data_IF_386204159871
#
_entry.id   IF_386204159871
#
_cell.length_a   1.000
_cell.length_b   1.000
_cell.length_c   1.000
_cell.angle_alpha   90.00
_cell.angle_beta   90.00
_cell.angle_gamma   90.00
#
_symmetry.space_group_name_H-M   'P 1'
#
loop_
_entity.id
_entity.type
_entity.pdbx_description
1 polymer ?
#
# COMPACT_ATOMS: atom_id res chain seq x y z
N UNK A 1 -21.03 -25.84 -19.60
CA UNK A 1 -19.66 -26.15 -19.15
C UNK A 1 -19.97 -26.70 -17.54
N UNK A 2 -19.10 -27.56 -17.50
CA UNK A 2 -19.37 -28.33 -16.30
C UNK A 2 -17.91 -27.90 -15.61
N UNK A 3 -18.20 -27.14 -14.10
CA UNK A 3 -17.21 -27.09 -13.46
C UNK A 3 -16.32 -27.86 -13.00
N UNK A 4 -15.28 -27.85 -13.12
CA UNK A 4 -14.29 -29.29 -12.75
C UNK A 4 -14.39 -28.38 -10.88
N UNK A 5 -14.62 -29.27 -10.24
CA UNK A 5 -14.89 -29.77 -8.43
C UNK A 5 -13.52 -30.33 -8.59
N UNK A 6 -12.33 -29.15 -8.34
CA UNK A 6 -11.15 -29.69 -8.06
C UNK A 6 -11.21 -30.22 -6.34
N UNK A 7 -10.55 -31.54 -6.27
CA UNK A 7 -10.38 -32.39 -4.71
C UNK A 7 -10.14 -31.44 -3.92
N UNK A 8 -10.99 -31.47 -2.67
CA UNK A 8 -10.68 -31.26 -1.38
C UNK A 8 -9.42 -31.16 -0.61
N UNK A 9 -8.25 -30.72 -0.88
CA UNK A 9 -7.11 -30.76 -0.49
C UNK A 9 -7.07 -30.28 0.85
N UNK A 10 -6.95 -31.45 1.79
CA UNK A 10 -7.21 -30.60 3.34
C UNK A 10 -5.47 -29.68 3.55
N UNK A 11 -5.37 -28.37 2.74
CA UNK A 11 -4.21 -27.88 3.89
C UNK A 11 -3.74 -27.85 4.91
N UNK A 12 -2.58 -27.80 4.88
CA UNK A 12 -1.63 -27.91 6.40
C UNK A 12 -1.93 -26.47 7.30
N UNK A 13 -1.60 -26.38 8.52
CA UNK A 13 -2.24 -25.49 9.47
C UNK A 13 -1.73 -23.35 9.11
N UNK A 14 -0.08 -24.01 8.56
CA UNK A 14 -0.20 -22.56 7.98
C UNK A 14 -0.57 -21.77 6.63
N UNK A 15 -0.60 -22.79 5.80
CA UNK A 15 -1.29 -22.47 4.20
C UNK A 15 -3.06 -22.26 4.21
N UNK A 16 -3.70 -22.37 5.77
CA UNK A 16 -4.96 -22.06 5.81
C UNK A 16 -5.03 -20.70 6.16
N UNK A 17 -4.39 -19.67 6.28
CA UNK A 17 -4.58 -19.04 6.35
C UNK A 17 -4.06 -17.47 4.79
N UNK A 18 -3.62 -18.25 3.98
CA UNK A 18 -3.83 -17.58 2.61
C UNK A 18 -5.13 -18.19 1.88
N UNK A 19 -5.03 -16.66 1.19
CA UNK A 19 -6.72 -16.99 0.33
C UNK A 19 -6.27 -18.24 -0.42
N UNK A 20 -7.76 -18.86 -1.35
CA UNK A 20 -7.25 -19.69 -2.06
C UNK A 20 -7.14 -19.51 -3.86
N UNK A 21 -7.19 -18.04 -3.98
CA UNK A 21 -6.57 -17.46 -5.14
C UNK A 21 -5.53 -17.11 -5.37
N UNK A 22 -4.95 -17.17 -4.13
CA UNK A 22 -3.39 -16.18 -3.71
C UNK A 22 -2.56 -17.71 -4.12
N UNK A 23 -2.87 -18.50 -3.12
CA UNK A 23 -2.06 -19.83 -3.72
C UNK A 23 -2.33 -20.57 -4.70
N UNK A 24 -3.53 -20.65 -5.42
CA UNK A 24 -3.57 -21.01 -6.81
C UNK A 24 -2.36 -20.30 -7.86
N UNK A 25 -2.38 -18.78 -7.45
CA UNK A 25 -1.65 -18.05 -8.30
C UNK A 25 0.22 -18.60 -8.02
N UNK A 26 0.56 -18.58 -7.16
CA UNK A 26 1.94 -19.13 -6.52
C UNK A 26 2.01 -20.44 -7.00
N UNK A 27 1.09 -21.39 -6.25
CA UNK A 27 1.27 -22.97 -7.19
C UNK A 27 1.65 -22.69 -8.82
N UNK A 28 0.81 -21.88 -9.57
CA UNK A 28 0.92 -22.17 -11.10
C UNK A 28 2.35 -21.34 -11.59
N UNK A 29 2.92 -20.40 -10.20
CA UNK A 29 3.92 -19.61 -10.89
C UNK A 29 5.28 -20.47 -10.44
N UNK A 30 5.36 -21.32 -9.37
CA UNK A 30 6.29 -21.92 -8.91
C UNK A 30 6.46 -22.95 -10.38
N UNK A 31 4.76 -23.81 -10.89
CA UNK A 31 5.34 -24.65 -11.81
C UNK A 31 5.48 -24.13 -13.37
N UNK A 32 5.51 -22.81 -13.72
CA UNK A 32 5.88 -21.91 -14.57
C UNK A 32 7.68 -21.81 -14.37
N UNK A 33 8.07 -21.80 -13.00
CA UNK A 33 9.41 -21.69 -12.86
C UNK A 33 10.31 -23.06 -13.54
N UNK A 34 9.19 -24.02 -12.80
CA UNK A 34 9.96 -25.51 -13.49
C UNK A 34 10.25 -25.90 -14.00
N UNK A 35 8.92 -25.10 -15.05
CA UNK A 35 8.92 -25.49 -16.69
C UNK A 35 9.99 -24.85 -17.12
N UNK A 36 10.13 -23.89 -16.91
CA UNK A 36 10.99 -22.42 -17.43
C UNK A 36 12.55 -23.37 -17.25
N UNK A 37 12.87 -23.49 -16.15
CA UNK A 37 14.09 -24.51 -15.32
C UNK A 37 14.62 -25.70 -15.99
N UNK A 38 13.45 -26.08 -16.49
CA UNK A 38 13.51 -27.89 -17.35
C UNK A 38 14.01 -27.09 -18.60
N UNK A 39 13.13 -26.56 -19.66
CA UNK A 39 13.49 -26.19 -20.61
C UNK A 39 14.77 -25.72 -20.49
N UNK A 40 15.39 -24.70 -19.65
CA UNK A 40 16.63 -24.19 -19.45
C UNK A 40 17.86 -25.33 -19.19
N UNK A 41 17.29 -26.18 -18.58
CA UNK A 41 18.21 -27.24 -17.91
C UNK A 41 18.78 -27.93 -19.20
N UNK A 42 17.83 -28.53 -20.17
CA UNK A 42 17.81 -29.28 -21.46
C UNK A 42 19.13 -28.19 -22.48
N UNK A 43 18.68 -27.05 -22.06
CA UNK A 43 19.61 -26.55 -23.36
C UNK A 43 21.12 -26.02 -22.19
N UNK A 44 21.27 -26.12 -21.47
CA UNK A 44 22.11 -25.85 -20.75
C UNK A 44 23.19 -27.45 -20.78
N UNK A 45 22.48 -28.57 -20.80
CA UNK A 45 23.41 -29.88 -20.63
C UNK A 45 24.00 -29.77 -21.99
N UNK A 46 23.92 -28.93 -23.40
CA UNK A 46 24.31 -28.58 -24.64
C UNK A 46 25.31 -27.48 -24.73
N UNK A 47 25.47 -26.20 -23.28
CA UNK A 47 25.69 -25.36 -23.18
C UNK A 47 26.37 -25.20 -22.22
N UNK A 48 27.06 -26.12 -21.46
CA UNK A 48 27.63 -26.22 -19.47
C UNK A 48 28.40 -24.61 -19.43
N UNK A 49 28.96 -24.08 -20.77
CA UNK A 49 29.72 -22.39 -20.06
C UNK A 49 28.31 -21.64 -20.17
N UNK A 50 27.43 -21.32 -20.58
CA UNK A 50 26.00 -20.67 -19.99
C UNK A 50 25.82 -20.85 -18.35
N UNK A 51 26.12 -21.82 -17.91
CA UNK A 51 25.19 -21.98 -16.49
C UNK A 51 25.21 -21.43 -15.40
N UNK A 52 26.80 -20.50 -15.55
CA UNK A 52 26.88 -19.44 -14.39
C UNK A 52 26.16 -18.28 -14.36
N UNK A 53 26.00 -17.55 -16.45
CA UNK A 53 25.11 -16.36 -16.47
C UNK A 53 23.52 -16.92 -16.21
N UNK A 54 23.34 -18.56 -16.64
CA UNK A 54 21.67 -18.80 -16.32
C UNK A 54 21.73 -18.44 -14.97
N UNK A 55 22.55 -19.15 -14.22
CA UNK A 55 21.95 -18.93 -12.93
C UNK A 55 22.22 -17.54 -12.20
N UNK A 56 23.42 -16.81 -12.33
CA UNK A 56 23.44 -15.43 -11.88
C UNK A 56 21.88 -14.98 -12.33
N UNK A 57 21.38 -14.56 -13.79
CA UNK A 57 20.72 -14.26 -14.41
C UNK A 57 18.95 -14.84 -13.30
N UNK A 58 18.90 -15.14 -13.14
CA UNK A 58 18.06 -15.53 -12.33
C UNK A 58 18.27 -15.08 -10.83
N UNK A 59 19.41 -15.23 -10.34
CA UNK A 59 19.54 -14.78 -8.82
C UNK A 59 19.35 -12.68 -9.00
N UNK A 60 20.15 -12.50 -10.32
CA UNK A 60 19.59 -10.90 -10.46
C UNK A 60 17.98 -10.49 -10.38
N UNK A 61 17.52 -11.37 -11.19
CA UNK A 61 15.83 -11.16 -10.99
C UNK A 61 14.97 -11.52 -10.12
N UNK A 62 15.31 -12.37 -8.65
CA UNK A 62 15.05 -12.21 -7.33
C UNK A 62 15.99 -11.09 -6.66
N UNK A 63 17.13 -10.24 -7.07
CA UNK A 63 17.53 -9.81 -6.14
C UNK A 63 16.89 -8.26 -6.85
N UNK A 64 16.42 -7.94 -7.99
CA UNK A 64 15.67 -7.02 -8.83
C UNK A 64 14.19 -6.71 -8.06
N UNK A 65 13.96 -7.70 -7.65
CA UNK A 65 12.78 -7.93 -7.04
C UNK A 65 12.37 -7.54 -5.86
N UNK A 66 13.82 -7.64 -4.87
CA UNK A 66 13.72 -6.94 -3.50
C UNK A 66 14.29 -5.74 -3.66
N UNK A 67 13.98 -4.67 -4.51
CA UNK A 67 14.30 -3.29 -5.11
C UNK A 67 12.81 -2.69 -4.25
N UNK A 68 13.68 -1.34 -3.92
CA UNK A 68 12.47 -1.21 -2.36
C UNK A 68 11.61 -0.26 -3.08
N UNK A 69 11.69 0.29 -4.17
CA UNK A 69 10.16 0.88 -5.52
C UNK A 69 9.18 -0.19 -5.71
N UNK A 70 10.17 -1.65 -6.51
CA UNK A 70 9.13 -2.88 -6.64
C UNK A 70 7.84 -2.96 -5.56
N UNK A 71 8.69 -3.12 -4.29
CA UNK A 71 7.98 -3.40 -2.89
C UNK A 71 6.76 -2.34 -2.59
N UNK A 72 7.84 -1.22 -2.71
CA UNK A 72 6.82 -0.46 -2.49
C UNK A 72 5.22 0.33 -3.41
N UNK A 73 5.74 0.06 -4.58
CA UNK A 73 4.93 -0.08 -5.90
C UNK A 73 3.42 -0.76 -5.43
N UNK A 74 4.11 -2.08 -5.37
CA UNK A 74 3.13 -3.51 -5.75
C UNK A 74 1.82 -3.10 -3.90
N UNK A 75 3.24 -2.91 -3.20
CA UNK A 75 2.11 -2.59 -1.56
C UNK A 75 1.21 -1.51 -1.79
N UNK A 76 1.76 -0.44 -1.81
CA UNK A 76 0.96 0.35 -1.60
C UNK A 76 -0.05 0.32 -2.52
N UNK A 77 -0.76 -0.27 -3.83
CA UNK A 77 -1.50 -0.32 -5.02
C UNK A 77 -2.26 -1.28 -4.59
N UNK A 78 -1.65 -2.32 -4.14
CA UNK A 78 -2.41 -3.71 -3.15
C UNK A 78 -3.49 -3.64 -1.89
N UNK A 79 -2.82 -2.60 -1.14
CA UNK A 79 -3.72 -1.92 -0.42
C UNK A 79 -4.80 -1.20 -0.67
N UNK A 80 -4.62 0.02 -1.48
CA UNK A 80 -5.39 0.56 -2.03
C UNK A 80 -6.67 0.04 -2.79
N UNK A 81 -6.33 -0.78 -3.80
CA UNK A 81 -7.51 -2.02 -4.40
C UNK A 81 -7.94 -3.08 -3.46
N UNK A 82 -7.39 -3.50 -1.63
CA UNK A 82 -8.30 -3.72 -1.00
C UNK A 82 -8.88 -3.00 -0.36
N UNK A 83 -8.79 -1.49 -0.16
CA UNK A 83 -9.20 -0.48 0.19
C UNK A 83 -11.02 0.19 -0.48
N UNK A 84 -10.86 -0.93 -1.96
CA UNK A 84 -11.63 -0.56 -3.22
C UNK A 84 -12.93 -1.75 -2.72
N UNK A 85 -12.41 -2.83 -2.28
CA UNK A 85 -12.92 -4.12 -1.90
C UNK A 85 -12.56 -4.89 -3.26
N UNK A 86 -11.68 -5.01 -3.68
CA UNK A 86 -11.24 -5.72 -4.64
C UNK A 86 -10.11 -6.95 -4.00
N UNK A 87 -10.01 -8.06 -4.48
CA UNK A 87 -8.62 -9.03 -3.77
C UNK A 87 -7.67 -8.90 -5.60
N UNK A 88 -6.76 -8.44 -5.10
CA UNK A 88 -6.14 -7.90 -6.21
C UNK A 88 -5.15 -8.94 -6.32
N UNK A 89 -4.31 -10.34 -6.11
CA UNK A 89 -3.56 -11.40 -5.92
C UNK A 89 -2.73 -11.26 -7.01
N UNK A 90 -3.00 -10.12 -8.52
CA UNK A 90 -1.95 -10.68 -9.72
C UNK A 90 -1.29 -9.06 -9.72
N UNK A 91 -1.51 -8.20 -8.59
CA UNK A 91 -0.92 -6.55 -8.48
C UNK A 91 0.46 -6.81 -9.14
N UNK A 92 1.21 -7.49 -8.27
CA UNK A 92 2.87 -7.89 -8.63
C UNK A 92 3.03 -8.37 -9.72
N UNK A 93 2.39 -10.22 -10.38
CA UNK A 93 2.40 -10.62 -11.45
C UNK A 93 2.35 -9.66 -12.57
N UNK A 94 1.57 -8.32 -12.65
CA UNK A 94 1.30 -7.50 -13.85
C UNK A 94 2.31 -6.86 -14.06
N UNK A 95 3.06 -6.42 -12.69
CA UNK A 95 4.16 -5.15 -12.83
C UNK A 95 5.37 -5.84 -13.21
N UNK A 96 5.95 -6.92 -12.71
CA UNK A 96 6.97 -7.22 -12.80
C UNK A 96 6.96 -8.03 -14.41
N UNK A 97 5.86 -8.27 -14.93
CA UNK A 97 6.06 -8.77 -16.56
C UNK A 97 5.77 -7.25 -17.29
N UNK A 98 4.96 -6.26 -17.00
CA UNK A 98 5.70 -5.35 -17.48
C UNK A 98 7.19 -4.56 -17.57
N UNK A 99 7.43 -4.38 -16.32
CA UNK A 99 9.04 -4.12 -16.32
C UNK A 99 9.71 -5.15 -17.28
N UNK A 100 9.56 -6.54 -17.17
CA UNK A 100 10.67 -7.34 -17.70
C UNK A 100 10.49 -7.39 -19.10
N UNK A 101 9.16 -6.94 -19.54
CA UNK A 101 9.12 -6.57 -20.99
C UNK A 101 10.17 -5.38 -21.40
N UNK A 102 10.75 -4.71 -21.16
CA UNK A 102 11.58 -3.51 -21.58
C UNK A 102 13.07 -4.10 -20.68
N UNK A 103 13.28 -5.19 -20.32
CA UNK A 103 14.58 -5.94 -19.61
C UNK A 103 14.38 -6.87 -21.16
N UNK A 104 13.87 -7.76 -21.58
CA UNK A 104 13.98 -8.24 -22.76
C UNK A 104 13.81 -7.99 -24.16
N UNK A 105 13.39 -6.65 -24.47
CA UNK A 105 13.45 -5.58 -25.48
C UNK A 105 14.94 -5.26 -25.62
N UNK A 106 15.44 -4.87 -24.57
CA UNK A 106 16.63 -4.46 -24.41
C UNK A 106 18.00 -5.62 -24.59
N UNK A 107 17.57 -6.33 -23.59
CA UNK A 107 18.60 -7.83 -24.06
C UNK A 107 18.68 -7.98 -25.91
N UNK A 108 17.55 -8.20 -26.31
CA UNK A 108 17.54 -8.42 -27.52
C UNK A 108 17.91 -7.05 -28.48
N UNK A 109 17.79 -6.00 -28.07
CA UNK A 109 18.98 -4.93 -28.75
C UNK A 109 20.71 -4.65 -28.41
N UNK A 110 20.15 -5.31 -27.08
CA UNK A 110 22.17 -5.35 -26.89
C UNK A 110 22.81 -6.62 -27.66
N UNK A 111 21.59 -7.66 -27.48
CA UNK A 111 22.24 -9.31 -28.58
C UNK A 111 22.48 -8.59 -29.98
N UNK A 112 21.65 -8.39 -30.95
CA UNK A 112 21.27 -8.00 -32.14
C UNK A 112 22.27 -6.96 -32.25
N UNK A 113 23.11 -6.04 -31.60
CA UNK A 113 24.01 -4.87 -32.54
C UNK A 113 25.40 -4.97 -31.62
N UNK A 114 25.98 -6.66 -31.17
CA UNK A 114 27.11 -6.62 -31.66
C UNK A 114 27.80 -6.13 -30.86
N UNK A 115 27.63 -5.28 -29.85
CA UNK A 115 28.36 -4.61 -29.18
C UNK A 115 28.93 -3.08 -30.33
N UNK A 116 28.21 -3.24 -30.94
CA UNK A 116 28.91 -1.99 -32.23
C UNK A 116 28.39 -0.66 -31.66
N UNK A 117 27.13 -0.51 -31.06
CA UNK A 117 26.09 0.47 -30.56
C UNK A 117 26.66 0.82 -28.93
N UNK A 118 27.12 0.76 -27.92
CA UNK A 118 27.89 1.02 -27.05
C UNK A 118 27.54 2.32 -26.98
N UNK A 119 28.09 3.42 -27.62
CA UNK A 119 27.84 5.11 -27.53
C UNK A 119 26.06 5.10 -27.65
N UNK A 120 25.54 4.77 -28.33
CA UNK A 120 23.97 5.04 -28.72
C UNK A 120 23.60 3.92 -27.56
N UNK A 121 23.39 3.34 -26.98
CA UNK A 121 23.07 2.42 -25.86
C UNK A 121 23.32 3.38 -24.48
N UNK A 122 24.19 3.81 -24.43
CA UNK A 122 24.77 4.77 -22.91
C UNK A 122 23.57 6.12 -22.87
N UNK A 123 23.38 6.52 -24.29
CA UNK A 123 22.85 7.54 -24.19
C UNK A 123 20.69 7.24 -23.87
N UNK A 124 20.84 6.05 -24.70
CA UNK A 124 19.30 5.37 -24.26
C UNK A 124 19.10 4.78 -23.28
N UNK A 125 20.19 4.67 -21.91
CA UNK A 125 20.32 4.34 -21.06
C UNK A 125 19.73 5.75 -19.54
N UNK A 126 20.89 6.40 -20.19
CA UNK A 126 20.32 7.85 -19.33
C UNK A 126 19.15 8.33 -19.26
N UNK A 127 18.35 8.63 -20.60
CA UNK A 127 17.25 8.85 -21.06
C UNK A 127 16.11 7.93 -20.45
N UNK A 128 16.38 6.94 -20.68
CA UNK A 128 15.20 5.52 -20.10
C UNK A 128 15.36 5.56 -18.32
N UNK A 129 16.49 6.48 -17.80
CA UNK A 129 16.65 6.34 -16.30
C UNK A 129 15.76 7.92 -16.03
N UNK A 130 16.31 8.95 -16.33
CA UNK A 130 15.49 10.05 -16.08
C UNK A 130 13.85 9.63 -16.38
N UNK A 131 13.55 9.01 -17.32
CA UNK A 131 12.24 9.14 -17.49
C UNK A 131 11.97 7.85 -16.28
N UNK A 132 12.56 6.77 -16.20
CA UNK A 132 12.09 5.60 -15.51
C UNK A 132 11.77 6.42 -13.33
N UNK A 133 13.04 6.54 -13.37
CA UNK A 133 12.74 7.24 -11.92
C UNK A 133 12.19 8.54 -11.91
N UNK A 134 11.99 9.60 -12.76
CA UNK A 134 10.54 10.60 -12.57
C UNK A 134 9.24 9.91 -12.32
N UNK A 135 9.05 8.89 -13.51
CA UNK A 135 7.84 8.27 -13.71
C UNK A 135 7.60 7.40 -12.38
N UNK A 136 8.29 6.25 -11.36
CA UNK A 136 8.58 5.79 -10.55
C UNK A 136 8.37 6.69 -8.93
N UNK A 137 9.26 8.21 -9.14
CA UNK A 137 8.84 8.89 -7.84
C UNK A 137 7.43 9.98 -7.90
N UNK A 138 6.87 10.23 -8.69
CA UNK A 138 6.24 10.39 -9.05
C UNK A 138 5.06 9.63 -8.88
N UNK A 139 4.54 8.32 -8.85
CA UNK A 139 3.65 7.33 -8.79
C UNK A 139 3.76 7.13 -7.03
N UNK A 140 5.13 6.69 -6.64
CA UNK A 140 4.95 6.56 -5.37
C UNK A 140 4.35 7.65 -4.55
N UNK A 141 5.21 8.99 -4.87
CA UNK A 141 4.75 9.89 -4.10
C UNK A 141 2.72 9.92 -3.98
N UNK A 142 2.50 9.73 -5.55
CA UNK A 142 0.73 10.00 -5.43
C UNK A 142 -0.19 9.00 -4.87
N UNK A 143 0.23 7.72 -5.40
CA UNK A 143 -0.07 6.63 -4.03
C UNK A 143 0.32 6.48 -2.73
N UNK A 144 1.43 7.13 -2.15
CA UNK A 144 1.60 7.39 -0.74
C UNK A 144 0.66 8.13 0.01
N UNK A 145 0.39 9.51 -0.72
CA UNK A 145 -0.38 10.67 -0.30
C UNK A 145 -1.67 9.90 -0.35
N UNK A 146 -2.12 9.25 -1.24
CA UNK A 146 -3.51 8.53 -1.73
C UNK A 146 -3.32 7.80 0.07
N UNK A 147 -2.48 7.28 -0.05
CA UNK A 147 -2.48 5.79 1.22
C UNK A 147 -2.77 6.92 2.74
N UNK A 148 -1.89 7.57 2.38
CA UNK A 148 -2.53 8.53 3.28
C UNK A 148 -3.14 8.95 3.88
N UNK A 149 -3.98 9.33 3.21
CA UNK A 149 -5.72 9.46 3.09
C UNK A 149 -6.04 8.62 3.36
N UNK A 150 -6.78 7.57 3.15
CA UNK A 150 -6.41 6.26 3.25
C UNK A 150 -6.42 6.01 4.79
N UNK A 151 -5.32 6.16 5.52
CA UNK A 151 -5.12 6.14 6.69
C UNK A 151 -5.62 6.95 7.77
N UNK A 152 -5.56 8.26 7.40
CA UNK A 152 -6.50 9.40 7.75
C UNK A 152 -8.42 8.81 7.87
N UNK A 153 -8.54 8.41 7.03
CA UNK A 153 -10.22 7.82 7.04
C UNK A 153 -10.55 6.63 8.15
N UNK A 154 -9.24 5.62 7.77
CA UNK A 154 -9.27 4.35 9.00
C UNK A 154 -9.10 4.54 10.37
N UNK A 155 -8.53 6.28 10.45
CA UNK A 155 -8.27 6.55 12.19
C UNK A 155 -9.43 7.34 12.38
N UNK A 156 -9.93 8.20 11.76
CA UNK A 156 -11.06 8.95 11.63
C UNK A 156 -12.24 7.80 12.00
N UNK A 157 -12.56 6.79 11.22
CA UNK A 157 -13.69 5.83 11.75
C UNK A 157 -13.10 4.35 12.85
N UNK A 158 -12.03 4.49 13.09
CA UNK A 158 -11.64 4.10 14.26
C UNK A 158 -12.22 4.77 15.34
N UNK A 159 -11.86 6.37 15.33
CA UNK A 159 -12.35 6.64 16.98
C UNK A 159 -13.68 6.78 16.74
N UNK A 160 -14.49 6.94 15.75
CA UNK A 160 -15.98 7.20 15.89
C UNK A 160 -16.38 5.56 16.53
N UNK A 161 -15.80 4.61 15.98
CA UNK A 161 -16.58 3.03 16.53
C UNK A 161 -16.19 3.26 17.95
N UNK A 162 -14.79 3.43 18.44
CA UNK A 162 -14.51 3.35 20.01
C UNK A 162 -15.15 4.60 20.76
N UNK A 163 -15.96 5.71 20.58
CA UNK A 163 -17.23 6.29 20.81
C UNK A 163 -18.23 5.52 20.89
N UNK A 164 -18.82 5.15 19.86
CA UNK A 164 -19.94 4.56 19.51
C UNK A 164 -20.19 3.21 20.58
N UNK A 165 -18.85 2.42 20.85
CA UNK A 165 -18.82 1.16 21.47
C UNK A 165 -19.10 1.95 23.07
N UNK A 166 -18.21 2.77 23.05
CA UNK A 166 -18.52 3.84 24.74
C UNK A 166 -19.80 4.29 25.23
N UNK A 167 -20.59 4.77 24.08
CA UNK A 167 -22.36 5.32 24.31
C UNK A 167 -22.65 4.28 24.88
N UNK A 168 -22.87 3.22 23.83
CA UNK A 168 -23.60 1.78 24.44
C UNK A 168 -23.41 1.49 25.37
N UNK A 169 -22.16 1.07 25.57
CA UNK A 169 -21.82 0.56 26.78
C UNK A 169 -22.20 1.51 28.22
N UNK A 170 -22.03 2.72 28.24
CA UNK A 170 -22.92 4.01 29.12
C UNK A 170 -24.86 3.62 29.21
N UNK A 171 -25.04 3.77 27.71
CA UNK A 171 -26.82 3.28 27.77
C UNK A 171 -27.01 2.02 28.38
N UNK A 172 -26.22 0.81 29.05
CA UNK A 172 -26.52 -0.31 28.86
C UNK A 172 -25.85 -0.57 30.73
N UNK A 173 -24.97 0.30 31.17
CA UNK A 173 -24.80 0.71 32.37
C UNK A 173 -26.10 1.78 33.15
N UNK A 174 -26.50 2.36 32.59
CA UNK A 174 -27.21 3.46 32.92
C UNK A 174 -28.98 3.18 32.31
N UNK A 175 -28.98 1.65 31.61
CA UNK A 175 -31.19 1.67 31.56
C UNK A 175 -31.59 2.39 30.97
N UNK A 176 -31.04 3.27 29.91
CA UNK A 176 -32.17 4.12 28.99
C UNK A 176 -32.35 3.58 27.95
N UNK A 177 -33.81 4.22 27.46
CA UNK A 177 -34.63 3.63 26.23
C UNK A 177 -33.94 4.38 25.22
N UNK A 178 -33.65 3.38 24.36
CA UNK A 178 -32.88 3.84 22.72
C UNK A 178 -33.78 4.48 21.85
N UNK A 179 -34.71 4.81 21.97
CA UNK A 179 -35.34 5.27 20.33
C UNK A 179 -35.31 6.89 19.90
N UNK A 180 -35.24 7.20 21.45
CA UNK A 180 -35.17 9.24 21.14
C UNK A 180 -34.24 9.84 20.36
N UNK A 181 -32.54 9.26 20.24
CA UNK A 181 -31.69 9.80 19.62
C UNK A 181 -31.36 9.21 18.39
N UNK A 182 -31.77 8.03 17.73
CA UNK A 182 -31.30 7.33 16.33
C UNK A 182 -31.66 8.46 15.34
N UNK A 183 -32.96 8.74 15.89
CA UNK A 183 -33.36 10.30 15.01
C UNK A 183 -31.89 11.85 15.21
N UNK A 184 -31.39 11.81 15.63
CA UNK A 184 -31.10 12.94 16.18
C UNK A 184 -29.40 12.34 15.39
N UNK A 185 -28.85 11.03 16.23
CA UNK A 185 -27.73 10.67 15.16
C UNK A 185 -27.76 10.20 13.32
N UNK A 186 -28.66 9.92 13.02
CA UNK A 186 -29.32 9.68 11.63
C UNK A 186 -29.26 11.11 11.17
N UNK A 187 -29.56 12.37 11.71
CA UNK A 187 -29.21 13.86 11.46
C UNK A 187 -28.01 14.25 10.95
N UNK A 188 -27.60 13.93 12.03
CA UNK A 188 -25.76 14.73 11.74
C UNK A 188 -25.02 13.83 11.03
N UNK A 189 -25.17 12.77 10.63
CA UNK A 189 -24.55 11.63 9.86
C UNK A 189 -24.43 12.36 8.13
N UNK A 190 -25.70 12.74 8.34
CA UNK A 190 -26.55 13.33 6.59
C UNK A 190 -25.44 14.43 6.30
N UNK A 191 -25.06 15.65 7.28
CA UNK A 191 -24.39 16.36 6.84
C UNK A 191 -22.64 16.69 7.01
N UNK A 192 -22.25 15.52 6.92
CA UNK A 192 -20.84 15.43 6.93
C UNK A 192 -19.88 14.68 5.51
N UNK A 193 -20.89 14.33 4.71
CA UNK A 193 -20.19 14.35 3.41
C UNK A 193 -19.70 14.97 2.27
N UNK A 194 -19.53 16.40 2.85
CA UNK A 194 -18.51 16.82 2.32
C UNK A 194 -17.39 16.16 1.46
N UNK A 195 -17.32 15.55 0.36
CA UNK A 195 -16.44 14.99 -0.53
C UNK A 195 -15.37 16.15 -1.86
N UNK A 196 -14.45 17.04 -0.37
CA UNK A 196 -13.92 18.02 -0.99
C UNK A 196 -12.98 17.92 -2.39
N UNK A 197 -13.14 18.67 -3.09
CA UNK A 197 -12.00 19.15 -4.23
C UNK A 197 -10.58 17.83 -4.54
N UNK A 198 -10.23 17.52 -3.47
CA UNK A 198 -9.06 16.98 -3.28
C UNK A 198 -9.18 15.50 -3.20
N UNK A 199 -10.23 14.91 -2.90
CA UNK A 199 -11.30 13.22 -3.18
C UNK A 199 -11.97 13.14 -4.91
N UNK A 200 -11.81 14.47 -5.33
CA UNK A 200 -12.01 14.10 -7.00
C UNK A 200 -11.02 14.36 -7.43
N UNK A 201 -9.75 14.69 -7.05
CA UNK A 201 -8.54 14.69 -8.26
C UNK A 201 -7.86 13.07 -7.87
N UNK A 202 -7.88 12.94 -6.33
CA UNK A 202 -7.47 12.02 -6.32
C UNK A 202 -8.13 10.33 -6.85
N UNK A 203 -9.71 10.72 -6.97
CA UNK A 203 -10.44 9.81 -7.43
C UNK A 203 -10.29 9.28 -9.27
N UNK A 204 -9.68 10.63 -10.04
CA UNK A 204 -9.39 10.39 -11.05
C UNK A 204 -7.93 9.89 -11.33
N UNK A 205 -6.67 10.81 -10.47
CA UNK A 205 -5.59 9.63 -10.92
C UNK A 205 -5.58 8.56 -10.01
N UNK A 206 -6.10 7.85 -9.56
CA UNK A 206 -6.59 6.97 -9.19
C UNK A 206 -7.56 5.42 -9.70
N UNK A 207 -8.17 6.11 -11.28
CA UNK A 207 -8.84 5.31 -11.78
C UNK A 207 -8.22 4.71 -12.83
N UNK A 208 -6.91 5.46 -12.94
CA UNK A 208 -5.60 5.24 -13.68
C UNK A 208 -5.49 4.04 -13.73
N UNK A 209 -5.22 3.32 -12.36
CA UNK A 209 -4.92 1.92 -11.97
C UNK A 209 -5.55 1.49 -10.82
N UNK A 210 -7.23 0.97 -11.16
CA UNK A 210 -8.03 0.73 -10.53
C UNK A 210 -8.25 -0.76 -10.62
N UNK A 211 -7.64 -1.50 -11.54
CA UNK A 211 -7.48 -3.12 -11.68
C UNK A 211 -5.84 -3.97 -11.95
N UNK A 212 -5.92 -4.47 -10.97
CA UNK A 212 -4.14 -5.69 -11.12
C UNK A 212 -3.51 -5.34 -12.19
N UNK A 213 -4.08 -5.55 -13.45
CA UNK A 213 -3.59 -5.80 -14.55
C UNK A 213 -2.95 -4.37 -14.95
N UNK A 214 -3.39 -2.99 -14.76
CA UNK A 214 -3.11 -1.84 -15.63
C UNK A 214 -1.80 -1.83 -14.68
N UNK A 215 -1.40 -2.31 -13.62
CA UNK A 215 0.39 -2.53 -13.63
C UNK A 215 0.87 -3.05 -14.40
N UNK A 216 0.99 -3.23 -15.18
CA UNK A 216 1.25 -3.50 -16.34
C UNK A 216 1.76 -2.89 -17.11
N UNK A 217 1.36 -1.36 -17.45
CA UNK A 217 2.05 -0.33 -18.63
C UNK A 217 2.84 0.35 -17.52
N UNK A 218 2.43 0.23 -15.89
CA UNK A 218 3.42 1.13 -14.85
C UNK A 218 4.54 0.50 -14.70
N UNK A 219 4.61 -1.00 -14.74
CA UNK A 219 5.91 -1.83 -14.77
C UNK A 219 6.30 -1.62 -16.15
N UNK A 220 6.31 -1.14 -17.11
CA UNK A 220 7.04 -1.00 -18.13
C UNK A 220 7.39 0.37 -18.17
N UNK A 221 7.23 1.36 -17.64
CA UNK A 221 7.33 2.89 -17.20
C UNK A 221 8.44 2.60 -16.35
N UNK A 222 8.71 1.47 -15.17
CA UNK A 222 9.12 1.45 -13.83
C UNK A 222 10.81 0.26 -14.81
N UNK A 223 10.57 -0.27 -15.28
CA UNK A 223 11.30 -1.22 -16.45
C UNK A 223 12.03 -0.25 -17.55
N UNK A 224 11.70 0.99 -17.61
CA UNK A 224 12.70 2.22 -18.34
C UNK A 224 14.04 2.84 -17.73
N UNK A 225 13.88 2.69 -16.62
CA UNK A 225 14.99 3.21 -15.45
C UNK A 225 16.01 2.74 -16.02
N UNK A 226 16.27 1.31 -15.76
CA UNK A 226 18.05 1.28 -16.14
C UNK A 226 18.81 1.02 -14.99
N UNK A 227 18.47 2.21 -13.93
CA UNK A 227 18.95 2.87 -12.74
C UNK A 227 19.70 1.43 -11.78
N UNK A 228 18.90 0.24 -12.14
CA UNK A 228 20.10 -0.93 -11.03
C UNK A 228 20.70 -1.68 -11.50
N UNK A 229 21.61 -2.27 -10.29
CA UNK A 229 22.85 -2.87 -10.93
C UNK A 229 22.21 -4.16 -11.64
N UNK A 230 21.46 -4.72 -11.57
CA UNK A 230 21.00 -6.07 -11.87
C UNK A 230 20.59 -6.28 -13.09
N UNK A 231 19.50 -4.96 -14.03
CA UNK A 231 19.59 -4.27 -15.17
C UNK A 231 20.59 -4.97 -16.10
N UNK A 232 21.79 -3.79 -15.32
CA UNK A 232 22.73 -3.25 -15.77
C UNK A 232 23.58 -4.60 -16.27
N UNK A 233 23.56 -5.50 -15.19
CA UNK A 233 24.43 -6.94 -15.09
C UNK A 233 23.95 -7.76 -15.74
N UNK A 234 22.62 -8.00 -15.98
CA UNK A 234 22.43 -8.58 -17.02
C UNK A 234 22.12 -8.25 -18.59
N UNK A 235 22.08 -7.51 -18.86
CA UNK A 235 22.61 -6.55 -20.32
C UNK A 235 24.11 -7.04 -20.37
N UNK A 236 25.08 -6.77 -19.28
CA UNK A 236 25.92 -7.04 -19.37
C UNK A 236 26.41 -8.51 -20.23
N UNK A 237 25.85 -9.37 -19.33
CA UNK A 237 25.85 -10.87 -19.28
C UNK A 237 25.17 -11.04 -21.22
N UNK A 238 24.15 -10.45 -21.35
CA UNK A 238 24.16 -10.39 -23.16
C UNK A 238 25.03 -10.22 -24.04
N UNK A 239 25.67 -8.81 -23.72
CA UNK A 239 26.52 -8.56 -24.46
C UNK A 239 27.76 -9.09 -24.69
N UNK A 240 28.11 -9.49 -23.68
CA UNK A 240 29.50 -10.48 -23.47
C UNK A 240 29.17 -11.80 -24.45
N UNK A 241 27.72 -12.54 -24.39
CA UNK A 241 27.41 -13.71 -25.14
C UNK A 241 27.42 -13.60 -26.37
N UNK A 242 26.76 -12.45 -26.75
CA UNK A 242 26.41 -11.54 -28.45
C UNK A 242 27.97 -11.14 -28.67
N UNK A 243 28.78 -11.04 -28.27
CA UNK A 243 30.49 -10.68 -28.80
C UNK A 243 30.84 -12.40 -29.04
N UNK A 244 30.64 -13.34 -27.80
CA UNK A 244 30.88 -14.30 -28.42
C UNK A 244 30.50 -14.97 -29.23
N UNK A 245 29.88 -14.80 -30.15
CA UNK A 245 29.18 -14.88 -31.01
C UNK A 245 27.92 -16.23 -30.98
N UNK A 246 27.58 -15.88 -29.52
CA UNK A 246 26.40 -16.92 -29.38
C UNK A 246 25.13 -16.46 -30.15
N UNK A 247 24.37 -17.60 -30.01
CA UNK A 247 22.62 -17.49 -30.77
C UNK A 247 21.99 -16.24 -30.00
N UNK A 248 21.67 -15.54 -30.52
CA UNK A 248 20.37 -14.55 -30.47
C UNK A 248 19.28 -15.68 -29.00
N UNK A 249 18.72 -16.60 -29.86
CA UNK A 249 17.64 -17.82 -29.05
C UNK A 249 18.35 -18.12 -27.78
N UNK A 250 19.72 -18.18 -27.35
CA UNK A 250 20.31 -18.70 -26.31
C UNK A 250 20.33 -17.54 -25.39
N UNK A 251 20.51 -16.38 -26.16
CA UNK A 251 20.51 -15.08 -25.25
C UNK A 251 19.62 -15.26 -24.56
N UNK A 252 18.46 -15.61 -25.17
CA UNK A 252 17.23 -14.98 -25.00
C UNK A 252 16.76 -15.83 -23.37
N UNK A 253 17.80 -16.82 -23.49
CA UNK A 253 17.61 -17.53 -21.82
C UNK A 253 17.97 -16.60 -20.63
N UNK A 254 18.94 -15.79 -20.34
CA UNK A 254 18.84 -14.47 -19.38
C UNK A 254 17.94 -14.12 -19.25
N UNK A 255 17.29 -13.22 -19.92
CA UNK A 255 15.99 -12.65 -19.40
C UNK A 255 14.76 -13.47 -19.25
N UNK A 256 14.73 -14.68 -19.66
CA UNK A 256 13.21 -15.02 -19.16
C UNK A 256 13.90 -16.09 -18.52
N UNK A 257 15.06 -16.19 -17.36
CA UNK A 257 15.23 -16.37 -16.12
C UNK A 257 15.10 -15.04 -15.16
N UNK A 258 15.79 -14.00 -15.95
CA UNK A 258 15.71 -12.90 -15.02
C UNK A 258 13.68 -12.73 -14.25
N UNK A 259 13.15 -12.33 -15.09
CA UNK A 259 11.76 -12.74 -15.53
C UNK A 259 11.28 -13.20 -14.56
N UNK A 260 11.72 -14.61 -14.95
CA UNK A 260 10.98 -15.71 -13.77
C UNK A 260 11.32 -15.56 -12.95
N UNK A 261 12.13 -15.48 -11.90
CA UNK A 261 12.98 -14.97 -10.92
C UNK A 261 12.23 -13.85 -9.99
N UNK A 262 12.22 -12.83 -11.18
CA UNK A 262 11.48 -11.62 -10.83
C UNK A 262 9.42 -11.43 -10.51
N UNK A 263 9.21 -12.24 -11.10
CA UNK A 263 7.78 -11.91 -11.48
C UNK A 263 7.79 -13.54 -9.79
N UNK A 264 8.79 -14.21 -9.36
CA UNK A 264 8.29 -15.01 -8.18
C UNK A 264 7.92 -14.29 -7.25
N UNK A 265 8.90 -13.57 -6.57
CA UNK A 265 9.33 -12.42 -5.58
C UNK A 265 8.08 -11.71 -5.60
N UNK A 266 8.30 -10.56 -6.70
CA UNK A 266 6.94 -9.42 -6.87
C UNK A 266 5.43 -10.26 -7.00
N UNK A 267 4.80 -10.88 -7.41
CA UNK A 267 3.62 -12.19 -7.45
C UNK A 267 3.71 -12.78 -5.81
N UNK A 268 4.83 -13.22 -5.17
CA UNK A 268 5.06 -13.54 -3.71
C UNK A 268 4.53 -12.46 -2.54
N UNK A 269 5.23 -11.02 -2.68
CA UNK A 269 4.89 -10.15 -2.05
C UNK A 269 3.05 -9.72 -1.81
N UNK A 270 3.46 -9.36 -3.70
CA UNK A 270 1.65 -8.81 -3.62
C UNK A 270 0.66 -10.17 -3.03
N UNK A 271 1.04 -11.24 -3.42
CA UNK A 271 -0.02 -12.44 -2.59
C UNK A 271 0.05 -12.51 -1.26
N UNK A 272 1.13 -12.15 -0.49
CA UNK A 272 1.62 -12.40 0.79
C UNK A 272 0.55 -10.95 1.59
N UNK A 273 0.89 -9.75 1.14
CA UNK A 273 -0.19 -9.04 1.51
C UNK A 273 -1.47 -9.19 1.35
N UNK A 274 -2.12 -9.43 0.42
CA UNK A 274 -3.28 -9.62 0.38
C UNK A 274 -3.45 -10.45 1.38
N UNK A 275 -3.04 -12.10 2.05
CA UNK A 275 -3.44 -12.67 2.92
C UNK A 275 -3.27 -11.81 3.83
N UNK A 276 -2.54 -11.04 4.61
CA UNK A 276 -2.29 -10.76 6.17
C UNK A 276 -3.58 -9.50 6.11
N UNK A 277 -4.14 -8.94 4.89
CA UNK A 277 -5.19 -8.22 5.17
C UNK A 277 -6.48 -9.56 4.68
N UNK A 278 -6.62 -10.59 4.58
CA UNK A 278 -7.86 -11.44 4.37
C UNK A 278 -7.83 -12.66 5.30
N UNK A 279 -6.81 -12.89 5.87
CA UNK A 279 -6.67 -13.81 7.23
C UNK A 279 -7.07 -13.72 7.63
N UNK A 280 -8.11 -14.76 8.33
CA UNK A 280 -9.36 -14.57 9.29
C UNK A 280 -8.93 -15.02 10.72
N UNK A 281 -7.71 -14.15 11.09
CA UNK A 281 -7.76 -13.78 12.34
C UNK A 281 -8.40 -13.21 13.06
N UNK A 282 -9.28 -12.10 12.09
CA UNK A 282 -9.84 -11.30 12.54
C UNK A 282 -11.27 -11.73 12.44
N UNK A 283 -12.08 -12.97 13.20
CA UNK A 283 -13.81 -13.25 12.85
C UNK A 283 -13.85 -12.75 14.54
N UNK A 284 -13.72 -11.61 14.93
CA UNK A 284 -14.34 -11.19 16.27
C UNK A 284 -14.55 -9.75 16.59
N UNK A 285 -14.02 -8.75 16.42
CA UNK A 285 -13.96 -7.84 16.18
C UNK A 285 -13.80 -6.66 15.48
N UNK A 286 -14.70 -5.59 14.74
CA UNK A 286 -14.52 -4.33 13.92
C UNK A 286 -12.82 -3.49 14.14
N UNK A 287 -13.05 -3.36 16.10
CA UNK A 287 -11.94 -2.63 16.28
C UNK A 287 -10.42 -3.24 15.77
N UNK A 288 -10.19 -4.63 16.09
CA UNK A 288 -9.36 -5.14 15.46
C UNK A 288 -8.55 -5.20 14.03
N UNK A 289 -9.66 -5.26 12.50
CA UNK A 289 -9.66 -4.98 11.83
C UNK A 289 -8.80 -3.20 11.22
N UNK A 290 -9.64 -2.72 12.11
CA UNK A 290 -9.24 -0.82 11.78
C UNK A 290 -7.81 -0.77 12.31
N UNK A 291 -7.69 -1.57 13.53
CA UNK A 291 -6.68 -1.48 13.99
C UNK A 291 -5.05 -1.76 13.26
N UNK A 292 -4.95 -3.00 12.57
CA UNK A 292 -4.45 -3.73 11.75
C UNK A 292 -3.97 -2.84 10.49
N UNK A 293 -5.36 -2.60 10.03
CA UNK A 293 -4.81 -1.77 8.88
C UNK A 293 -4.86 -0.43 9.19
N UNK A 294 -4.70 0.05 9.92
CA UNK A 294 -4.17 1.58 10.47
C UNK A 294 -2.33 1.18 10.66
N UNK A 295 -2.43 0.39 11.30
CA UNK A 295 -0.63 -0.37 11.31
C UNK A 295 0.05 -0.53 10.76
N UNK A 296 -0.72 -1.15 9.66
CA UNK A 296 -0.22 -1.72 8.33
C UNK A 296 0.16 -0.95 7.24
N UNK A 297 -0.82 0.52 7.20
CA UNK A 297 -1.14 1.61 6.38
C UNK A 297 -0.39 2.63 6.93
N UNK A 298 0.24 2.90 7.91
CA UNK A 298 1.33 3.54 8.30
C UNK A 298 2.77 3.20 7.91
N UNK A 299 2.79 2.14 7.98
CA UNK A 299 4.19 1.33 8.00
C UNK A 299 4.38 2.00 6.08
N UNK A 300 3.66 1.45 5.29
CA UNK A 300 3.54 1.67 3.67
C UNK A 300 3.70 2.94 3.48
N UNK A 301 2.88 3.72 4.33
CA UNK A 301 2.92 5.25 3.71
C UNK A 301 4.34 5.76 3.96
N UNK A 302 4.63 5.54 5.40
CA UNK A 302 6.17 6.04 6.01
C UNK A 302 7.70 5.30 5.01
N UNK A 303 7.18 4.31 4.67
CA UNK A 303 7.98 3.63 3.58
C UNK A 303 8.52 3.98 2.33
N UNK A 304 6.67 4.42 1.69
CA UNK A 304 7.00 5.42 0.08
C UNK A 304 7.28 6.43 0.40
N UNK A 305 6.97 7.10 1.49
CA UNK A 305 7.78 8.65 1.74
C UNK A 305 8.92 8.31 1.46
N UNK A 306 9.58 7.46 2.36
CA UNK A 306 11.13 7.50 2.22
C UNK A 306 11.68 7.25 0.93
N UNK A 307 10.88 6.09 0.06
CA UNK A 307 11.74 5.25 -0.89
C UNK A 307 11.38 6.34 -2.04
N UNK A 308 10.38 7.57 -1.48
CA UNK A 308 10.21 9.08 -2.91
C UNK A 308 10.85 9.73 -2.64
N UNK A 309 11.39 9.68 -1.94
CA UNK A 309 12.71 11.27 -1.60
C UNK A 309 14.20 10.51 -2.14
N UNK A 310 14.37 9.61 -1.49
CA UNK A 310 15.39 8.71 -2.31
C UNK A 310 15.19 8.85 -3.77
N UNK A 311 14.17 8.85 -4.76
CA UNK A 311 14.66 8.24 -5.95
C UNK A 311 14.20 9.97 -6.59
N UNK A 312 13.66 11.08 -5.90
CA UNK A 312 13.91 12.22 -5.60
C UNK A 312 15.51 12.75 -6.16
N UNK A 313 16.25 12.22 -5.00
CA UNK A 313 17.58 12.53 -4.84
C UNK A 313 18.33 11.60 -6.06
N UNK A 314 17.92 10.81 -6.31
CA UNK A 314 18.67 9.74 -7.48
C UNK A 314 18.53 10.43 -8.86
N UNK A 315 17.11 10.99 -8.87
CA UNK A 315 16.78 11.43 -10.13
C UNK A 315 17.74 13.17 -10.51
N UNK A 316 17.81 13.33 -9.32
CA UNK A 316 18.76 14.74 -8.91
C UNK A 316 20.22 14.38 -9.38
N UNK A 317 20.81 13.73 -8.93
CA UNK A 317 22.23 12.82 -9.27
C UNK A 317 22.32 12.45 -10.52
N UNK A 318 21.48 11.72 -11.45
CA UNK A 318 21.53 11.61 -12.71
C UNK A 318 21.20 12.67 -13.42
N UNK A 319 20.70 13.83 -13.24
CA UNK A 319 20.18 14.81 -14.31
C UNK A 319 21.14 16.02 -14.16
N UNK A 320 21.88 15.98 -12.76
CA UNK A 320 22.84 17.14 -12.25
C UNK A 320 24.56 17.04 -12.14
N UNK A 321 24.90 15.40 -11.92
CA UNK A 321 25.94 15.03 -11.44
C UNK A 321 26.86 15.75 -10.44
N UNK A 322 26.36 15.90 -9.18
CA UNK A 322 26.72 16.99 -8.29
C UNK A 322 27.93 15.91 -7.92
N UNK A 323 28.84 16.65 -7.31
CA UNK A 323 29.82 16.47 -6.71
C UNK A 323 29.62 16.39 -4.93
N UNK A 324 30.31 15.63 -3.76
CA UNK A 324 30.41 15.69 -2.72
C UNK A 324 29.99 14.39 -1.64
N UNK A 325 30.43 14.73 -0.52
CA UNK A 325 30.15 13.60 0.15
C UNK A 325 28.53 13.10 0.80
N UNK A 326 27.37 14.43 0.32
CA UNK A 326 26.04 14.00 0.27
C UNK A 326 25.47 12.67 -0.65
N UNK A 327 25.97 13.46 -1.93
CA UNK A 327 26.24 12.51 -3.38
C UNK A 327 26.86 11.38 -3.29
N UNK A 328 27.70 10.65 -2.70
CA UNK A 328 28.36 9.98 -2.35
C UNK A 328 27.54 8.88 -1.91
N UNK A 329 26.85 9.38 -0.73
CA UNK A 329 25.79 8.57 0.38
C UNK A 329 24.65 8.56 -0.78
N UNK A 330 24.01 8.86 -1.49
CA UNK A 330 22.60 8.97 -2.39
C UNK A 330 22.94 7.63 -3.52
N UNK A 331 24.75 7.85 -3.89
CA UNK A 331 24.97 6.73 -4.61
C UNK A 331 25.28 5.74 -4.20
N UNK A 332 25.84 5.33 -2.74
CA UNK A 332 25.84 3.99 -2.11
C UNK A 332 24.44 3.51 -1.73
N UNK A 333 23.56 4.49 -1.66
CA UNK A 333 22.00 4.00 -1.08
C UNK A 333 21.89 3.27 -2.60
N UNK A 334 21.69 3.49 -4.08
CA UNK A 334 21.15 3.49 -4.76
C UNK A 334 22.00 1.96 -5.39
N UNK A 335 23.40 1.86 -4.87
CA UNK A 335 24.22 0.28 -5.12
C UNK A 335 23.90 -0.57 -4.07
N UNK A 336 23.07 -0.14 -2.96
CA UNK A 336 22.63 -1.03 -1.94
C UNK A 336 21.19 -0.92 -1.40
N UNK A 337 20.23 -1.20 -3.32
CA UNK A 337 19.06 -0.40 -3.04
C UNK A 337 18.27 -1.88 -2.78
N UNK A 338 18.72 -2.88 -2.77
CA UNK A 338 18.12 -4.51 -2.38
C UNK A 338 17.94 -4.51 -0.92
N UNK A 339 19.06 -4.14 -0.57
CA UNK A 339 19.33 -4.20 0.86
C UNK A 339 17.88 -3.42 1.53
N UNK A 340 18.10 -2.41 0.97
CA UNK A 340 16.81 -1.18 1.43
C UNK A 340 15.00 -2.42 1.60
N UNK A 341 15.26 -2.35 0.43
CA UNK A 341 14.48 -3.07 0.13
C UNK A 341 14.18 -4.66 0.84
N UNK A 342 15.09 -5.64 1.23
CA UNK A 342 14.70 -6.55 2.24
C UNK A 342 14.87 -5.98 3.33
N UNK A 343 15.08 -5.28 3.41
CA UNK A 343 14.90 -4.28 5.16
C UNK A 343 13.80 -4.00 5.35
N UNK A 344 12.83 -3.36 4.16
CA UNK A 344 11.76 -3.08 4.48
C UNK A 344 10.97 -4.39 4.84
N UNK A 345 10.53 -5.36 3.81
CA UNK A 345 10.10 -6.87 3.69
C UNK A 345 10.56 -6.96 5.72
N UNK A 346 11.48 -7.28 6.00
CA UNK A 346 11.87 -7.18 7.61
C UNK A 346 10.79 -6.68 8.59
N UNK A 347 10.84 -5.23 7.73
CA UNK A 347 9.94 -4.36 9.03
C UNK A 347 8.88 -4.52 9.06
N UNK A 348 8.04 -4.91 7.71
CA UNK A 348 6.36 -5.05 7.38
C UNK A 348 6.23 -6.88 8.23
N UNK A 349 6.79 -7.72 8.26
CA UNK A 349 7.37 -8.92 9.17
C UNK A 349 7.34 -8.39 10.46
N UNK A 350 8.22 -7.89 10.61
CA UNK A 350 8.82 -7.58 12.60
C UNK A 350 7.53 -6.47 12.87
N UNK A 351 6.39 -5.47 12.40
CA UNK A 351 6.06 -4.60 13.33
C UNK A 351 4.37 -5.63 12.92
N UNK A 352 4.24 -5.88 11.68
CA UNK A 352 2.93 -6.94 11.86
C UNK A 352 3.24 -7.81 12.70
N UNK A 353 3.77 -8.84 13.24
CA UNK A 353 3.96 -10.02 14.06
C UNK A 353 3.64 -8.95 15.67
N UNK A 354 4.62 -7.75 16.04
CA UNK A 354 4.79 -6.83 16.95
C UNK A 354 3.22 -6.49 17.05
N UNK A 355 2.32 -6.12 15.96
CA UNK A 355 1.30 -5.32 16.61
C UNK A 355 0.26 -6.28 16.62
N UNK A 356 0.51 -7.97 16.36
CA UNK A 356 -0.31 -8.94 16.82
C UNK A 356 -0.53 -9.04 18.16
N UNK A 357 1.28 -8.96 19.02
CA UNK A 357 1.30 -9.17 20.12
C UNK A 357 0.80 -7.39 21.34
N UNK A 358 0.62 -6.64 20.65
CA UNK A 358 0.76 -5.36 21.28
C UNK A 358 -0.96 -4.88 21.10
N UNK A 359 -1.86 -5.73 20.48
CA UNK A 359 -3.21 -5.39 20.19
C UNK A 359 -3.86 -5.52 21.54
N UNK A 360 -3.73 -6.53 22.21
CA UNK A 360 -4.35 -6.91 23.28
C UNK A 360 -4.11 -5.87 24.57
N UNK A 361 -2.94 -5.31 25.16
CA UNK A 361 -2.75 -4.40 26.24
C UNK A 361 -3.02 -3.25 25.25
N UNK A 362 -3.01 -2.60 24.17
CA UNK A 362 -3.29 -1.48 23.37
C UNK A 362 -4.69 -1.49 23.56
N UNK A 363 -5.52 -2.67 23.23
CA UNK A 363 -6.94 -2.44 23.81
C UNK A 363 -7.40 -2.09 24.86
N UNK A 364 -6.81 -2.75 25.80
CA UNK A 364 -7.30 -2.58 27.30
C UNK A 364 -6.58 -1.40 27.90
N UNK A 365 -5.60 -0.78 27.57
CA UNK A 365 -4.84 1.19 28.18
C UNK A 365 -6.03 1.63 27.35
N UNK A 366 -6.68 1.11 26.19
CA UNK A 366 -7.81 2.43 25.44
C UNK A 366 -8.84 2.26 26.28
N UNK A 367 -9.79 0.91 26.78
CA UNK A 367 -10.36 1.04 27.62
C UNK A 367 -10.55 1.64 28.86
N UNK A 368 -9.17 1.31 29.51
CA UNK A 368 -8.73 2.16 31.13
C UNK A 368 -8.72 3.59 30.92
N UNK A 369 -7.87 3.91 30.06
CA UNK A 369 -7.97 5.63 29.65
C UNK A 369 -9.17 5.84 29.38
N UNK A 370 -10.39 5.56 28.46
CA UNK A 370 -12.18 5.66 28.18
C UNK A 370 -12.71 6.19 29.49
N UNK A 371 -12.47 4.76 30.33
CA UNK A 371 -13.16 4.63 31.42
C UNK A 371 -12.54 6.22 32.69
N UNK A 372 -11.28 6.61 32.69
CA UNK A 372 -10.62 7.29 33.23
C UNK A 372 -11.56 9.01 32.77
N UNK A 373 -11.76 9.38 31.63
CA UNK A 373 -12.24 10.35 31.28
C UNK A 373 -13.88 10.15 31.44
N UNK A 374 -14.35 9.39 31.50
CA UNK A 374 -15.67 9.56 32.10
C UNK A 374 -15.99 9.67 33.04
N UNK A 375 -14.92 9.67 34.37
CA UNK A 375 -15.38 9.95 35.43
C UNK A 375 -14.97 11.30 35.71
N UNK A 376 -14.17 11.56 34.85
CA UNK A 376 -13.61 13.56 35.22
C UNK A 376 -14.94 13.79 34.66
N UNK A 377 -15.43 13.46 33.82
CA UNK A 377 -16.84 14.37 32.94
C UNK A 377 -17.83 14.45 33.52
N UNK A 378 -18.49 13.53 34.62
CA UNK A 378 -19.10 13.24 35.85
C UNK A 378 -19.02 14.23 37.36
N UNK A 379 -17.69 14.55 37.21
CA UNK A 379 -17.62 15.14 38.27
C UNK A 379 -17.20 16.75 37.95
N UNK A 380 -17.45 17.53 36.77
CA UNK A 380 -17.85 18.23 36.43
C UNK A 380 -19.02 19.00 36.93
N UNK A 381 -19.27 20.03 37.91
CA UNK A 381 -20.48 20.24 38.56
C UNK A 381 -20.94 21.14 37.40
N UNK A 382 -21.72 21.11 37.14
CA UNK A 382 -23.12 22.45 36.06
C UNK A 382 -23.09 23.15 37.20
N UNK A 383 -22.34 24.27 37.16
CA UNK A 383 -22.38 25.88 37.80
C UNK A 383 -24.12 25.94 37.53
N UNK A 384 -24.86 25.77 37.96
CA UNK A 384 -26.03 26.48 37.69
C UNK A 384 -26.09 27.68 38.37
N UNK A 385 -26.41 28.68 37.05
CA UNK A 385 -26.55 30.15 37.36
C UNK A 385 -27.35 30.78 38.39
N UNK A 386 -27.53 30.72 39.72
CA UNK A 386 -28.15 31.00 40.72
C UNK A 386 -27.43 31.88 41.87
N UNK A 387 -27.31 32.53 42.26
CA UNK A 387 -27.20 33.29 43.35
C UNK A 387 -26.38 34.59 43.31
N UNK A 388 -26.25 35.37 42.67
CA UNK A 388 -25.58 36.80 43.19
C UNK A 388 -26.63 38.10 43.76
N UNK A 389 -27.38 38.03 44.81
CA UNK A 389 -28.02 39.11 45.39
C UNK A 389 -27.40 40.05 46.46
N UNK A 390 -26.82 41.65 46.24
CA UNK A 390 -26.74 42.08 47.17
C UNK A 390 -26.23 43.50 46.09
N UNK A 391 -26.76 44.55 46.24
CA UNK A 391 -26.25 45.94 46.38
C UNK A 391 -26.40 47.16 45.49
N UNK A 392 -27.39 47.73 45.65
CA UNK A 392 -27.52 49.12 45.27
C UNK A 392 -28.54 50.09 44.73
N UNK A 393 -29.38 50.27 45.00
CA UNK A 393 -30.36 52.12 44.73
C UNK A 393 -31.79 51.50 44.23
N UNK A 394 -32.54 51.98 45.25
CA UNK A 394 -34.13 52.49 44.72
C UNK A 394 -34.04 54.11 44.05
N UNK A 395 -35.24 53.99 43.34
CA UNK A 395 -36.01 55.44 44.25
C UNK A 395 -37.78 54.90 43.49
N UNK A 396 -38.53 55.35 44.59
CA UNK A 396 -39.92 54.24 44.17
C UNK A 396 -40.45 55.90 43.72
N UNK A 397 -42.13 55.43 43.25
CA UNK A 397 -43.40 56.30 43.00
C UNK A 397 -43.36 56.87 41.48
N UNK A 398 -44.61 56.37 40.83
CA UNK A 398 -45.77 56.82 40.69
C UNK A 398 -47.04 55.92 39.98
N UNK A 399 -47.97 55.54 41.01
CA UNK A 399 -49.51 55.46 40.70
C UNK A 399 -49.84 54.49 39.23
N UNK A 400 -51.57 54.75 39.18
CA UNK A 400 -52.24 53.76 39.64
C UNK A 400 -52.93 53.00 38.98
N UNK A 401 -53.47 51.96 39.48
CA UNK A 401 -55.02 50.87 39.02
C UNK A 401 -55.96 51.35 38.14
N UNK A 402 -56.52 50.73 37.28
CA UNK A 402 -58.03 50.05 37.38
C UNK A 402 -58.30 48.88 36.20
N UNK A 403 -58.35 47.66 36.34
CA UNK A 403 -59.81 47.01 36.10
C UNK A 403 -60.18 46.34 34.73
N UNK A 404 -60.58 44.89 34.69
CA UNK A 404 -60.75 44.03 33.44
C UNK A 404 -62.01 44.59 32.54
N UNK A 405 -62.00 43.66 31.54
CA UNK A 405 -63.41 43.06 30.22
C UNK A 405 -62.90 42.55 29.77
N UNK A 406 -63.00 41.37 29.90
CA UNK A 406 -64.17 40.01 29.62
C UNK A 406 -64.57 40.35 27.75
N UNK A 407 -64.14 38.88 26.67
CA UNK A 407 -65.03 38.04 26.41
C UNK A 407 -64.44 37.27 25.33
N UNK A 408 -64.73 36.03 25.36
CA UNK A 408 -64.99 34.90 24.30
C UNK A 408 -65.34 34.64 22.87
N UNK A 409 -65.30 34.10 22.32
CA UNK A 409 -64.60 33.57 21.02
C UNK A 409 -65.34 34.12 19.79
N UNK A 410 -64.17 33.52 18.46
CA UNK A 410 -65.01 32.99 17.44
C UNK A 410 -64.10 32.31 16.70
N UNK A 411 -64.37 30.86 15.90
CA UNK A 411 -63.72 30.12 15.24
C UNK A 411 -63.47 30.93 13.64
N UNK A 412 -63.09 30.62 12.91
CA UNK A 412 -63.21 29.82 11.60
C UNK A 412 -62.36 29.40 10.58
N UNK A 413 -62.55 28.06 9.59
CA UNK A 413 -61.25 27.97 8.60
C UNK A 413 -59.99 28.04 8.36
#
# INVERSE_FOLDING_TARGET
MARLKLPHLRLPPPLSYIPRPALHLITLLILINCLVWAGVGITLHYFPKMISPAVLSYTLGLRHALDADHISAIDLMTRRLIASGQRPVAVGTFFSLGHSTIVIITCIVVAATSGALRDRFDGFQRVGGIIGTSVSAAFLIILGVGNGWVLYKLVKRLRVVLKEQRERRRRVEEGEDLRAEEEQEAMNNLQLEGAGFLARVFRRVFAIVDRPWKMYPLGVLFGLGFDTSSEVALLGIASIQAVQGTSIWLILIFPILFTAGMCMLDTTDGALMMALYTSKAFSRDVVAILYYSIVLTGITVVVSAFIGVIQILSLAYNVAEPTGRFWDGVEAIGDHYDVIGGCICGLFVVVGLASVIIYRPWRKKMEDRMDAMSILDVESPVASPAAVADGAISPYADSPVVTPLERVPERIV
#
